data_IF_907637267913
#
_entry.id   IF_907637267913
#
_cell.length_a   1.000
_cell.length_b   1.000
_cell.length_c   1.000
_cell.angle_alpha   90.00
_cell.angle_beta   90.00
_cell.angle_gamma   90.00
#
_symmetry.space_group_name_H-M   'P 1'
#
loop_
_entity.id
_entity.type
_entity.pdbx_description
1 polymer ?
#
# COMPACT_ATOMS: atom_id res chain seq x y z
N UNK A 1 9.31 -4.64 -65.00
CA UNK A 1 7.98 -5.89 -65.26
C UNK A 1 8.73 -7.36 -64.06
N UNK A 2 7.36 -6.99 -63.02
CA UNK A 2 7.94 -8.37 -62.44
C UNK A 2 6.48 -9.17 -61.35
N UNK A 3 6.27 -10.01 -62.19
CA UNK A 3 5.17 -10.99 -61.77
C UNK A 3 4.94 -11.40 -60.49
N UNK A 4 3.47 -10.77 -59.91
CA UNK A 4 3.26 -11.25 -59.05
C UNK A 4 2.23 -12.49 -59.49
N UNK A 5 3.03 -13.22 -58.24
CA UNK A 5 2.27 -14.94 -58.35
C UNK A 5 1.23 -14.70 -56.85
N UNK A 6 0.02 -14.96 -57.57
CA UNK A 6 -1.56 -14.93 -56.44
C UNK A 6 -1.22 -16.82 -56.18
N UNK A 7 -1.09 -17.24 -54.95
CA UNK A 7 -1.32 -18.37 -54.21
C UNK A 7 -2.94 -18.38 -53.83
N UNK A 8 -3.64 -18.80 -54.26
CA UNK A 8 -4.57 -19.30 -53.73
C UNK A 8 -4.45 -20.48 -52.94
N UNK A 9 -4.68 -20.82 -51.34
CA UNK A 9 -4.66 -21.76 -50.82
C UNK A 9 -6.22 -22.18 -50.49
N UNK A 10 -6.65 -23.03 -51.09
CA UNK A 10 -7.75 -24.20 -50.80
C UNK A 10 -8.19 -24.74 -48.92
N UNK A 11 -8.99 -24.23 -48.66
CA UNK A 11 -8.69 -24.69 -47.32
C UNK A 11 -10.31 -26.14 -47.61
N UNK A 12 -9.92 -27.01 -47.78
CA UNK A 12 -11.34 -28.08 -47.79
C UNK A 12 -11.79 -27.82 -46.11
N UNK A 13 -12.97 -28.25 -46.41
CA UNK A 13 -13.95 -28.14 -45.02
C UNK A 13 -14.32 -29.56 -44.89
N UNK A 14 -13.77 -30.70 -44.31
CA UNK A 14 -14.12 -31.68 -43.86
C UNK A 14 -14.97 -31.59 -43.15
N UNK A 15 -16.44 -32.28 -42.94
CA UNK A 15 -17.90 -32.44 -42.02
C UNK A 15 -17.57 -33.20 -41.90
N UNK A 16 -17.09 -33.95 -40.71
CA UNK A 16 -17.48 -35.06 -39.56
C UNK A 16 -18.82 -34.87 -38.76
N UNK A 17 -19.95 -35.05 -39.53
CA UNK A 17 -21.06 -35.61 -38.51
C UNK A 17 -20.56 -36.57 -37.33
N UNK A 18 -20.83 -36.88 -36.29
CA UNK A 18 -20.32 -37.40 -35.47
C UNK A 18 -21.82 -37.47 -34.25
N UNK A 19 -22.01 -38.63 -34.07
CA UNK A 19 -23.85 -38.67 -33.48
C UNK A 19 -24.15 -38.28 -31.63
N UNK A 20 -25.31 -37.58 -31.93
CA UNK A 20 -25.81 -37.65 -30.37
C UNK A 20 -25.73 -38.97 -29.60
N UNK A 21 -24.34 -39.19 -28.92
CA UNK A 21 -24.80 -39.97 -27.45
C UNK A 21 -25.80 -39.11 -26.45
N UNK A 22 -26.60 -39.27 -26.35
CA UNK A 22 -27.38 -38.64 -24.97
C UNK A 22 -26.87 -39.14 -23.76
N UNK A 23 -25.99 -38.82 -23.41
CA UNK A 23 -25.24 -39.57 -22.01
C UNK A 23 -26.45 -39.23 -21.02
N UNK A 24 -27.68 -39.61 -20.33
CA UNK A 24 -27.92 -39.37 -19.49
C UNK A 24 -27.09 -40.04 -17.71
N UNK A 25 -26.69 -38.24 -17.55
CA UNK A 25 -26.42 -37.64 -16.20
C UNK A 25 -27.62 -38.06 -15.34
N UNK A 26 -27.07 -39.15 -14.41
CA UNK A 26 -27.97 -39.17 -13.27
C UNK A 26 -27.66 -38.39 -11.96
N UNK A 27 -28.38 -37.38 -12.03
CA UNK A 27 -28.74 -36.32 -11.22
C UNK A 27 -28.40 -36.90 -9.41
N UNK A 28 -27.65 -37.10 -8.80
CA UNK A 28 -27.68 -37.32 -7.57
C UNK A 28 -29.05 -36.30 -6.22
N UNK A 29 -29.96 -37.07 -5.98
CA UNK A 29 -31.27 -36.42 -5.21
C UNK A 29 -30.10 -35.53 -4.12
N UNK A 30 -30.69 -34.18 -4.37
CA UNK A 30 -30.17 -32.93 -3.28
C UNK A 30 -30.72 -33.21 -1.99
N UNK A 31 -29.95 -33.51 -0.85
CA UNK A 31 -30.34 -33.85 0.18
C UNK A 31 -31.36 -32.54 0.54
N UNK A 32 -32.47 -32.47 1.02
CA UNK A 32 -33.65 -31.59 1.46
C UNK A 32 -32.67 -31.28 3.11
N UNK A 33 -32.51 -29.84 3.54
CA UNK A 33 -32.45 -29.27 4.33
C UNK A 33 -32.93 -29.98 5.62
N UNK A 34 -32.39 -30.95 6.52
CA UNK A 34 -32.84 -30.68 7.95
C UNK A 34 -33.14 -29.93 8.61
N UNK A 35 -34.45 -29.61 9.40
CA UNK A 35 -34.50 -28.46 10.39
C UNK A 35 -33.53 -28.60 11.26
N UNK A 36 -32.76 -27.38 11.62
CA UNK A 36 -31.71 -27.42 12.52
C UNK A 36 -32.21 -26.34 13.54
N UNK A 37 -32.80 -27.33 14.32
CA UNK A 37 -33.87 -26.96 15.34
C UNK A 37 -32.86 -25.47 16.56
N UNK A 38 -33.16 -24.43 16.29
CA UNK A 38 -32.38 -23.43 17.04
C UNK A 38 -32.49 -23.21 18.69
N UNK A 39 -31.42 -24.15 18.99
CA UNK A 39 -30.62 -24.14 20.14
C UNK A 39 -30.28 -22.47 20.99
N UNK A 40 -31.20 -21.46 21.21
CA UNK A 40 -30.76 -20.60 21.61
C UNK A 40 -30.01 -20.81 23.07
N UNK A 41 -28.72 -20.47 23.17
CA UNK A 41 -28.14 -20.72 24.44
C UNK A 41 -27.83 -18.79 24.47
N UNK A 42 -28.89 -18.40 25.53
CA UNK A 42 -28.47 -17.08 25.71
C UNK A 42 -27.24 -16.74 26.49
N UNK A 43 -26.27 -16.85 26.37
CA UNK A 43 -25.20 -16.05 27.11
C UNK A 43 -25.62 -14.83 27.50
N UNK A 44 -25.70 -14.56 28.68
CA UNK A 44 -26.11 -13.23 29.22
C UNK A 44 -24.38 -13.16 29.97
N UNK A 45 -23.69 -12.42 29.15
CA UNK A 45 -22.38 -11.42 29.71
C UNK A 45 -22.72 -10.51 30.47
N UNK A 46 -22.76 -10.56 31.67
CA UNK A 46 -22.73 -9.56 32.82
C UNK A 46 -21.93 -8.44 32.26
N UNK A 47 -21.91 -7.33 31.70
CA UNK A 47 -20.70 -6.77 31.76
C UNK A 47 -20.28 -5.73 33.11
N UNK A 48 -19.21 -6.04 33.85
CA UNK A 48 -19.03 -5.71 35.01
C UNK A 48 -17.85 -5.03 34.63
N UNK A 49 -18.47 -3.39 34.67
CA UNK A 49 -17.83 -2.24 34.64
C UNK A 49 -16.73 -1.81 35.82
N UNK A 50 -15.65 -2.39 36.31
CA UNK A 50 -14.59 -1.67 36.84
C UNK A 50 -14.36 -0.80 36.27
N UNK A 51 -14.47 0.25 37.32
CA UNK A 51 -14.05 1.64 36.91
C UNK A 51 -12.35 1.91 37.27
N UNK A 52 -11.39 2.08 35.92
CA UNK A 52 -9.97 2.27 36.46
C UNK A 52 -9.81 3.86 37.08
N UNK A 53 -9.01 3.58 38.61
CA UNK A 53 -9.02 4.64 38.68
C UNK A 53 -7.71 5.04 37.94
N UNK A 54 -8.04 6.10 37.67
CA UNK A 54 -6.45 6.95 37.42
C UNK A 54 -5.52 7.49 38.09
N UNK A 55 -4.11 6.88 37.95
CA UNK A 55 -3.00 7.26 39.05
C UNK A 55 -3.00 9.34 39.09
N UNK A 56 -3.05 9.17 40.50
CA UNK A 56 -2.59 10.64 40.58
C UNK A 56 -1.14 11.36 40.62
N UNK A 57 -1.06 12.06 39.92
CA UNK A 57 -0.08 12.27 39.68
C UNK A 57 0.41 13.62 40.62
N UNK A 58 0.91 13.24 41.43
CA UNK A 58 1.85 13.84 43.03
C UNK A 58 3.16 14.93 42.35
N UNK A 59 2.54 16.44 42.45
CA UNK A 59 3.70 16.73 42.17
C UNK A 59 5.41 16.94 43.00
N UNK A 60 6.09 16.40 41.98
CA UNK A 60 7.74 16.16 42.24
C UNK A 60 7.77 17.70 43.09
N UNK A 61 8.24 17.68 44.05
CA UNK A 61 8.82 19.14 44.87
C UNK A 61 10.28 18.85 44.57
N UNK A 62 10.89 19.95 43.58
CA UNK A 62 12.22 19.79 43.50
C UNK A 62 12.65 20.95 44.34
N UNK A 63 12.95 20.82 45.82
CA UNK A 63 13.96 21.59 46.47
C UNK A 63 15.18 20.98 46.96
N UNK A 64 16.00 20.37 46.18
CA UNK A 64 17.73 19.75 46.65
C UNK A 64 18.49 21.00 46.19
N UNK A 65 18.37 22.06 47.16
CA UNK A 65 19.93 22.65 47.08
C UNK A 65 20.67 22.03 47.20
N UNK A 66 21.94 21.34 46.50
CA UNK A 66 23.19 21.00 47.19
C UNK A 66 24.06 21.89 46.88
N UNK A 67 24.79 22.10 47.89
CA UNK A 67 25.97 23.13 47.85
C UNK A 67 26.80 22.81 47.42
N UNK A 68 27.23 23.82 46.02
CA UNK A 68 28.67 23.84 45.43
C UNK A 68 29.91 24.14 46.05
N UNK A 69 30.46 22.92 46.34
CA UNK A 69 32.00 23.63 46.87
C UNK A 69 32.63 23.85 45.67
N UNK A 70 33.02 25.10 46.52
CA UNK A 70 34.19 26.76 45.78
C UNK A 70 35.57 25.93 45.60
N UNK A 71 35.65 25.45 44.30
CA UNK A 71 37.27 25.17 44.21
C UNK A 71 37.76 26.20 43.86
N UNK A 72 38.60 26.96 44.31
CA UNK A 72 39.71 27.46 43.87
C UNK A 72 40.54 26.88 42.68
N UNK A 73 40.98 27.79 41.84
CA UNK A 73 40.89 27.59 40.16
C UNK A 73 42.57 27.21 39.90
N UNK A 74 42.89 26.15 39.54
CA UNK A 74 43.79 25.91 38.55
C UNK A 74 43.90 26.27 37.22
N UNK A 75 45.01 26.61 36.76
CA UNK A 75 44.79 27.33 35.32
C UNK A 75 44.34 26.51 34.23
N UNK A 76 43.37 26.04 33.74
CA UNK A 76 43.13 24.99 32.68
C UNK A 76 43.91 25.18 31.63
N UNK A 77 44.16 24.74 30.58
CA UNK A 77 44.87 24.73 29.70
C UNK A 77 44.29 25.20 28.58
N UNK A 78 44.02 25.93 27.78
CA UNK A 78 43.16 26.38 26.78
C UNK A 78 42.98 25.26 25.77
N UNK A 79 41.75 24.74 25.61
CA UNK A 79 41.37 23.66 25.17
C UNK A 79 41.43 24.15 23.58
N UNK A 80 41.96 23.44 23.05
CA UNK A 80 42.12 24.03 21.02
C UNK A 80 40.90 23.94 21.02
N UNK A 81 40.17 25.09 20.38
CA UNK A 81 38.85 25.13 19.69
C UNK A 81 39.27 23.42 18.17
N UNK A 82 38.56 22.87 18.62
CA UNK A 82 39.07 21.82 17.31
C UNK A 82 37.46 22.20 16.70
N UNK A 83 37.70 23.15 15.96
CA UNK A 83 37.01 23.90 14.46
C UNK A 83 36.11 22.55 13.95
N UNK A 84 35.04 22.56 13.90
CA UNK A 84 34.19 21.39 13.61
C UNK A 84 34.51 21.31 12.16
N UNK A 85 34.80 20.29 11.71
CA UNK A 85 35.30 19.60 10.14
C UNK A 85 33.58 19.75 9.77
N UNK A 86 33.39 20.68 8.78
CA UNK A 86 32.22 21.03 8.00
C UNK A 86 31.98 19.64 7.69
N UNK A 87 30.85 18.77 8.19
CA UNK A 87 29.65 17.39 7.75
C UNK A 87 29.84 17.95 6.04
N UNK A 88 30.51 16.83 5.50
CA UNK A 88 29.98 16.75 4.13
C UNK A 88 28.73 16.53 3.78
N UNK A 89 28.23 17.62 3.27
CA UNK A 89 26.41 17.52 2.96
C UNK A 89 26.01 16.02 1.73
N UNK A 90 25.36 15.51 1.90
CA UNK A 90 24.90 14.50 1.03
C UNK A 90 23.96 14.73 0.09
N UNK A 91 23.89 14.83 -1.01
CA UNK A 91 22.88 15.12 -1.77
C UNK A 91 22.43 13.61 -2.57
N UNK A 92 21.21 14.15 -2.96
CA UNK A 92 20.66 13.16 -4.27
C UNK A 92 20.39 14.16 -5.66
N UNK A 93 20.52 13.62 -6.69
CA UNK A 93 20.23 13.93 -8.01
C UNK A 93 19.59 13.08 -8.35
N UNK A 94 18.39 13.93 -9.57
CA UNK A 94 17.87 12.97 -10.01
C UNK A 94 18.43 12.52 -11.55
N UNK A 95 18.67 11.74 -12.22
CA UNK A 95 19.77 11.75 -13.59
C UNK A 95 19.06 11.73 -14.69
N UNK A 96 18.14 10.18 -14.69
CA UNK A 96 17.27 9.61 -15.95
C UNK A 96 15.56 10.18 -16.05
N UNK A 97 15.50 11.37 -15.15
CA UNK A 97 14.13 11.41 -15.25
C UNK A 97 13.56 12.00 -14.01
N UNK A 98 12.18 12.43 -13.69
CA UNK A 98 11.63 12.97 -12.45
C UNK A 98 11.40 12.06 -11.10
N UNK A 99 12.08 12.52 -9.83
CA UNK A 99 12.01 11.46 -9.11
C UNK A 99 10.94 11.64 -8.09
N UNK A 100 10.04 11.15 -7.82
CA UNK A 100 8.69 11.27 -6.78
C UNK A 100 9.30 11.17 -5.39
N UNK A 101 8.76 12.47 -4.37
CA UNK A 101 9.23 12.38 -3.49
C UNK A 101 8.08 11.89 -2.52
N UNK A 102 8.25 11.01 -1.50
CA UNK A 102 6.87 10.32 -1.22
C UNK A 102 6.63 10.86 0.51
N UNK A 103 5.43 10.57 1.45
CA UNK A 103 5.08 10.91 2.41
C UNK A 103 6.46 9.96 3.56
N UNK A 104 6.09 8.80 2.68
CA UNK A 104 7.04 7.71 3.66
C UNK A 104 7.89 6.35 2.82
N UNK A 105 8.81 6.05 3.12
CA UNK A 105 9.93 5.24 2.41
C UNK A 105 9.11 3.92 2.09
N UNK A 106 8.43 4.34 1.13
CA UNK A 106 7.56 2.83 0.21
C UNK A 106 6.70 3.55 -0.81
N UNK A 107 6.46 2.76 -2.05
CA UNK A 107 5.47 3.09 -3.00
C UNK A 107 3.88 3.12 -2.71
N UNK A 108 3.36 2.36 -1.76
CA UNK A 108 2.28 2.67 -1.30
C UNK A 108 2.41 4.14 -0.70
N UNK A 109 3.07 4.85 -0.23
CA UNK A 109 2.72 6.54 0.03
C UNK A 109 2.60 7.38 -0.95
N UNK A 110 2.27 8.13 -0.71
CA UNK A 110 1.35 9.59 -1.22
C UNK A 110 2.45 10.42 -1.92
N UNK A 111 2.91 10.53 -3.51
CA UNK A 111 3.76 11.49 -3.56
C UNK A 111 3.64 12.99 -3.64
N UNK A 112 4.15 13.11 -2.76
CA UNK A 112 3.86 14.74 -2.18
C UNK A 112 4.94 15.83 -2.44
N UNK A 113 5.70 15.21 -3.67
CA UNK A 113 6.29 16.46 -4.57
C UNK A 113 7.47 15.77 -5.79
N UNK A 114 7.77 16.17 -6.37
CA UNK A 114 8.76 15.43 -7.52
C UNK A 114 10.49 16.60 -7.40
N UNK A 115 10.94 15.60 -7.62
CA UNK A 115 12.42 15.99 -7.82
C UNK A 115 12.76 16.17 -9.23
N UNK A 116 13.00 17.02 -10.37
CA UNK A 116 12.50 17.17 -11.13
C UNK A 116 14.36 16.56 -12.06
N UNK A 117 14.16 16.21 -13.38
CA UNK A 117 15.55 15.71 -13.98
C UNK A 117 16.26 16.89 -13.83
N UNK A 118 17.86 16.29 -13.50
CA UNK A 118 18.86 16.96 -13.76
C UNK A 118 19.00 18.06 -12.32
N UNK A 119 18.31 18.29 -11.30
CA UNK A 119 17.68 18.59 -10.05
C UNK A 119 18.35 17.59 -9.15
N UNK A 120 18.71 18.50 -8.32
CA UNK A 120 19.53 17.33 -6.64
C UNK A 120 18.96 18.70 -5.84
N UNK A 121 18.75 17.38 -4.43
CA UNK A 121 18.39 18.28 -3.18
C UNK A 121 19.12 17.59 -1.86
N UNK A 122 18.82 18.22 -0.76
CA UNK A 122 19.87 17.44 0.25
C UNK A 122 19.26 16.55 0.99
N UNK A 123 19.91 15.62 1.08
CA UNK A 123 19.59 13.97 1.75
C UNK A 123 19.77 14.52 3.60
N UNK A 124 18.89 14.17 4.36
CA UNK A 124 18.64 14.38 5.66
C UNK A 124 18.97 13.19 6.49
N UNK A 125 18.50 12.18 5.93
CA UNK A 125 18.32 11.22 6.89
C UNK A 125 18.07 9.95 6.35
N UNK A 126 18.56 8.21 6.68
CA UNK A 126 18.17 7.34 6.13
C UNK A 126 17.61 6.55 6.54
N UNK A 127 16.46 5.66 5.82
CA UNK A 127 15.94 4.22 7.05
C UNK A 127 16.45 3.43 6.87
N UNK A 128 16.86 2.64 8.21
CA UNK A 128 17.57 1.93 8.34
C UNK A 128 16.60 0.89 8.03
N UNK A 129 15.39 0.45 8.08
CA UNK A 129 14.65 -0.60 7.34
C UNK A 129 14.27 -0.95 5.76
N UNK A 130 14.83 -0.13 5.12
CA UNK A 130 14.57 0.43 3.56
C UNK A 130 15.43 1.12 3.10
N UNK A 131 15.37 0.95 1.50
CA UNK A 131 16.35 1.82 0.42
C UNK A 131 15.95 3.26 0.13
N UNK A 132 15.46 3.86 0.88
CA UNK A 132 14.56 4.87 1.26
C UNK A 132 15.45 6.38 1.92
N UNK A 133 15.67 6.92 1.36
CA UNK A 133 16.35 8.37 2.41
C UNK A 133 15.28 9.39 2.47
N UNK A 134 15.68 10.37 3.18
CA UNK A 134 14.75 11.41 3.58
C UNK A 134 15.45 12.86 3.32
N UNK A 135 14.36 13.65 2.80
CA UNK A 135 15.10 14.89 1.43
C UNK A 135 14.40 15.92 1.71
N UNK A 136 15.20 17.00 2.02
CA UNK A 136 14.52 18.37 1.83
C UNK A 136 13.31 18.52 0.24
N UNK A 137 12.03 19.02 0.53
CA UNK A 137 11.28 18.75 -0.31
C UNK A 137 11.75 20.29 -1.33
N UNK A 138 11.76 20.50 -2.64
CA UNK A 138 12.52 21.59 -3.40
C UNK A 138 11.74 23.04 -2.99
N UNK A 139 12.07 24.05 -2.83
CA UNK A 139 10.98 25.02 -2.33
C UNK A 139 10.23 25.05 -0.99
N UNK A 140 10.52 24.46 -0.25
CA UNK A 140 9.85 24.06 0.99
C UNK A 140 10.07 23.61 2.27
N UNK A 141 10.23 24.05 3.05
CA UNK A 141 10.92 23.59 4.41
C UNK A 141 10.56 22.10 5.03
N UNK A 142 9.57 21.21 4.19
CA UNK A 142 9.01 20.00 4.39
C UNK A 142 10.11 19.02 4.10
N UNK A 143 9.86 18.10 4.62
CA UNK A 143 10.96 16.93 4.12
C UNK A 143 10.07 15.57 3.30
N UNK A 144 10.61 14.85 2.61
CA UNK A 144 10.10 13.64 2.68
C UNK A 144 10.83 12.29 1.89
N UNK A 145 10.40 11.03 1.00
CA UNK A 145 11.01 10.59 0.92
C UNK A 145 11.69 9.86 -0.48
N UNK A 146 12.86 9.54 -0.73
CA UNK A 146 12.58 9.15 -2.51
C UNK A 146 13.64 7.71 -2.06
N UNK A 147 13.55 6.82 -2.83
CA UNK A 147 14.02 5.45 -3.14
C UNK A 147 15.45 6.23 -3.93
N UNK A 148 16.67 4.79 -2.93
CA UNK A 148 17.92 5.15 -3.37
C UNK A 148 18.06 4.13 -4.84
N UNK A 149 17.41 3.00 -4.86
CA UNK A 149 17.50 1.96 -5.28
C UNK A 149 16.73 1.87 -6.75
N UNK A 150 17.11 3.08 -7.00
CA UNK A 150 16.31 3.36 -8.73
C UNK A 150 17.27 3.92 -9.85
N UNK A 151 17.38 3.62 -10.96
CA UNK A 151 18.03 3.83 -12.04
C UNK A 151 18.16 5.54 -12.34
N UNK A 152 16.88 6.25 -11.87
CA UNK A 152 16.89 7.38 -11.62
C UNK A 152 17.49 8.69 -11.00
N UNK A 153 17.98 7.98 -9.80
CA UNK A 153 18.71 8.39 -8.32
C UNK A 153 20.08 8.26 -8.56
N UNK A 154 21.41 9.44 -8.46
CA UNK A 154 22.66 9.39 -8.04
C UNK A 154 22.45 9.90 -6.81
N UNK A 155 23.29 9.57 -5.64
CA UNK A 155 23.67 9.99 -4.26
C UNK A 155 24.96 10.81 -4.70
N UNK A 156 25.58 11.68 -3.86
CA UNK A 156 26.70 12.40 -3.89
C UNK A 156 26.81 12.80 -2.38
N UNK A 157 28.40 11.51 -1.96
CA UNK A 157 28.00 11.81 -0.58
C UNK A 157 28.17 10.40 -0.02
N UNK A 158 28.33 10.47 1.14
CA UNK A 158 28.42 8.48 2.01
C UNK A 158 26.71 9.11 3.47
N UNK A 159 26.36 8.17 2.80
CA UNK A 159 24.69 8.26 2.99
C UNK A 159 24.67 7.42 4.98
N UNK A 160 26.47 6.77 5.21
CA UNK A 160 26.54 6.34 6.28
C UNK A 160 27.05 7.32 7.49
N UNK A 161 27.06 8.30 6.76
CA UNK A 161 27.15 9.90 7.72
C UNK A 161 25.62 10.54 8.35
N UNK A 162 25.36 9.82 7.90
CA UNK A 162 24.05 10.51 7.96
C UNK A 162 23.10 9.94 9.08
N UNK A 163 22.60 10.67 9.61
CA UNK A 163 21.36 9.98 11.10
C UNK A 163 20.65 8.90 10.79
N UNK A 164 21.03 7.71 11.24
CA UNK A 164 19.97 7.09 11.01
C UNK A 164 18.60 6.99 11.90
N UNK A 165 17.34 6.95 10.71
CA UNK A 165 15.77 6.77 10.98
C UNK A 165 15.32 5.96 10.88
N UNK A 166 14.08 5.07 11.47
CA UNK A 166 13.19 4.75 11.67
C UNK A 166 11.97 5.18 11.81
N UNK A 167 11.04 4.92 10.20
CA UNK A 167 9.81 5.28 9.85
C UNK A 167 9.24 4.84 10.59
N UNK A 168 7.65 5.03 11.41
CA UNK A 168 6.94 4.69 12.14
C UNK A 168 5.62 4.98 11.42
N UNK A 169 4.91 5.63 10.53
CA UNK A 169 4.06 6.07 10.36
C UNK A 169 3.18 5.35 9.15
N UNK A 170 2.32 4.77 9.36
CA UNK A 170 1.31 3.96 8.84
C UNK A 170 0.77 4.58 7.29
N UNK A 171 0.83 3.84 6.44
CA UNK A 171 0.47 4.31 5.18
C UNK A 171 -1.48 4.62 5.79
N UNK A 172 -2.19 5.52 4.84
CA UNK A 172 -3.81 5.77 5.00
C UNK A 172 -4.24 4.93 4.47
N UNK A 173 -5.34 4.22 4.75
CA UNK A 173 -6.65 3.28 4.40
C UNK A 173 -6.89 3.70 2.90
N UNK A 174 -6.50 3.01 2.08
CA UNK A 174 -7.36 2.97 0.48
C UNK A 174 -8.63 1.91 0.22
N UNK A 175 -9.32 2.14 -0.29
CA UNK A 175 -10.63 1.74 -0.56
C UNK A 175 -10.91 1.38 -1.57
N UNK A 176 -11.52 -0.20 -1.79
CA UNK A 176 -12.28 -0.72 -3.07
C UNK A 176 -13.47 -0.52 -3.35
N UNK A 177 -13.92 0.18 -4.36
CA UNK A 177 -15.84 -0.02 -4.54
C UNK A 177 -15.94 -0.80 -5.42
N UNK A 178 -16.74 -2.21 -5.31
CA UNK A 178 -17.32 -2.48 -6.85
C UNK A 178 -18.60 -2.14 -7.56
N UNK A 179 -17.96 -1.62 -8.41
CA UNK A 179 -19.20 -1.01 -9.65
C UNK A 179 -20.16 -1.82 -10.49
N UNK A 180 -19.82 -2.89 -10.53
CA UNK A 180 -20.36 -4.17 -11.16
C UNK A 180 -21.36 -4.62 -10.65
N UNK A 181 -22.98 -5.18 -11.54
CA UNK A 181 -23.13 -6.51 -11.63
C UNK A 181 -23.09 -7.65 -10.73
N UNK A 182 -21.69 -7.57 -10.57
CA UNK A 182 -21.25 -9.43 -9.90
C UNK A 182 -20.65 -8.96 -8.86
N UNK A 183 -20.88 -9.98 -8.30
CA UNK A 183 -19.73 -10.15 -7.06
C UNK A 183 -18.31 -10.35 -7.52
N UNK A 184 -17.65 -9.82 -6.26
CA UNK A 184 -15.66 -9.85 -6.75
C UNK A 184 -15.14 -10.86 -5.39
N UNK A 185 -14.31 -11.50 -5.96
CA UNK A 185 -13.64 -12.17 -5.02
C UNK A 185 -11.75 -11.48 -5.36
N UNK A 186 -11.14 -10.73 -4.12
CA UNK A 186 -9.84 -9.92 -4.41
C UNK A 186 -9.12 -10.53 -3.75
N UNK A 187 -7.75 -10.52 -4.45
CA UNK A 187 -6.74 -10.89 -3.96
C UNK A 187 -5.47 -9.81 -3.82
N UNK A 188 -4.61 -9.76 -2.96
CA UNK A 188 -4.15 -10.46 -1.82
C UNK A 188 -5.25 -10.00 -0.84
N UNK A 189 -5.56 -11.05 0.39
CA UNK A 189 -6.85 -10.88 1.58
C UNK A 189 -8.02 -11.38 1.34
N UNK A 190 -7.92 -12.44 0.56
CA UNK A 190 -9.38 -12.96 0.28
C UNK A 190 -10.68 -12.08 1.12
N UNK A 191 -10.93 -11.09 -0.10
CA UNK A 191 -11.56 -10.26 0.31
C UNK A 191 -13.23 -10.64 -0.63
N UNK A 192 -14.46 -11.06 0.39
CA UNK A 192 -15.64 -10.83 -0.86
C UNK A 192 -16.13 -9.73 -0.78
N UNK A 193 -16.23 -9.13 -2.24
CA UNK A 193 -16.87 -7.83 -2.09
C UNK A 193 -18.24 -7.77 -3.11
N UNK A 194 -19.23 -7.85 -2.25
CA UNK A 194 -20.76 -7.75 -3.20
C UNK A 194 -20.66 -6.63 -4.43
N UNK A 195 -21.85 -7.10 -4.88
CA UNK A 195 -21.86 -6.72 -6.00
C UNK A 195 -23.07 -5.30 -5.91
N UNK A 196 -23.20 -3.95 -7.40
CA UNK A 196 -23.18 -2.85 -6.89
C UNK A 196 -24.90 -2.96 -6.42
N UNK A 197 -25.89 -3.98 -6.53
CA UNK A 197 -27.27 -4.05 -6.28
C UNK A 197 -27.46 -4.61 -4.84
N UNK A 198 -26.52 -4.92 -4.24
CA UNK A 198 -26.38 -5.70 -2.52
C UNK A 198 -27.13 -4.92 -1.82
N UNK A 199 -27.94 -5.58 -0.91
CA UNK A 199 -28.86 -4.40 -0.19
C UNK A 199 -27.94 -3.98 1.21
N UNK A 200 -28.42 -2.72 1.61
CA UNK A 200 -27.33 -1.92 2.62
C UNK A 200 -26.84 -2.23 3.61
N UNK A 201 -27.28 -3.71 3.93
CA UNK A 201 -26.06 -4.45 5.18
C UNK A 201 -24.78 -4.83 4.24
N UNK A 202 -24.83 -4.86 3.29
CA UNK A 202 -23.59 -5.73 2.94
C UNK A 202 -23.11 -4.21 1.61
N UNK A 203 -21.80 -3.51 2.19
CA UNK A 203 -21.66 -2.65 1.72
C UNK A 203 -20.47 -3.40 0.43
N UNK A 204 -20.95 -2.83 -0.86
CA UNK A 204 -20.29 -2.98 -2.52
C UNK A 204 -18.53 -2.28 -2.21
N UNK A 205 -18.19 -2.16 -0.69
CA UNK A 205 -17.18 -1.22 -0.79
C UNK A 205 -16.23 -1.87 0.59
N UNK A 206 -15.18 -1.79 0.43
CA UNK A 206 -14.38 -2.21 1.92
C UNK A 206 -12.78 -1.53 1.55
N UNK A 207 -12.32 -1.34 3.11
CA UNK A 207 -11.33 -0.63 3.21
C UNK A 207 -10.17 -1.68 3.20
N UNK A 208 -8.81 -1.22 2.50
CA UNK A 208 -7.59 -2.19 2.26
C UNK A 208 -6.44 -1.30 2.62
N UNK A 209 -5.44 -2.18 2.29
CA UNK A 209 -3.95 -1.56 2.54
C UNK A 209 -3.09 -1.31 1.79
N UNK A 210 -3.34 0.28 1.06
CA UNK A 210 -2.45 0.60 -0.45
C UNK A 210 -1.60 -0.85 -0.92
N UNK A 211 -1.71 -0.75 -1.85
CA UNK A 211 -0.87 -1.96 -2.76
C UNK A 211 -1.23 -2.44 -3.99
N UNK A 212 -0.86 -3.73 -4.52
CA UNK A 212 -1.74 -3.77 -5.96
C UNK A 212 -2.97 -5.21 -5.81
N UNK A 213 -3.41 -5.42 -6.47
CA UNK A 213 -4.80 -6.50 -6.46
C UNK A 213 -5.59 -6.69 -7.48
N UNK A 214 -6.18 -7.75 -7.04
CA UNK A 214 -6.87 -8.41 -8.40
C UNK A 214 -8.13 -8.78 -8.26
N UNK A 215 -8.71 -8.45 -8.85
CA UNK A 215 -10.80 -8.79 -8.93
C UNK A 215 -11.11 -10.31 -9.35
N UNK A 216 -11.16 -11.08 -9.22
CA UNK A 216 -11.86 -12.01 -10.05
C UNK A 216 -13.41 -11.78 -9.92
N UNK A 217 -13.71 -12.69 -10.99
CA UNK A 217 -15.48 -12.41 -11.13
C UNK A 217 -15.71 -13.98 -10.59
N UNK A 218 -16.62 -13.73 -9.42
CA UNK A 218 -17.89 -14.97 -9.04
C UNK A 218 -18.99 -15.44 -9.69
N UNK A 219 -19.04 -14.44 -10.24
CA UNK A 219 -20.39 -14.99 -11.15
C UNK A 219 -20.09 -15.70 -12.42
N UNK A 220 -18.96 -15.55 -13.26
CA UNK A 220 -18.94 -16.05 -14.20
C UNK A 220 -18.46 -17.76 -13.96
N UNK A 221 -18.36 -18.68 -14.94
CA UNK A 221 -17.56 -19.97 -14.53
C UNK A 221 -16.23 -19.71 -14.53
N UNK A 222 -15.61 -20.51 -13.82
CA UNK A 222 -13.97 -20.15 -14.10
C UNK A 222 -12.78 -18.72 -13.58
N UNK A 223 -14.07 -18.38 -13.08
CA UNK A 223 -13.74 -16.95 -11.76
C UNK A 223 -12.94 -16.29 -12.51
N UNK A 224 -12.72 -16.21 -13.66
CA UNK A 224 -11.93 -15.19 -14.70
C UNK A 224 -11.61 -13.92 -13.89
N UNK A 225 -10.37 -13.07 -13.96
CA UNK A 225 -9.88 -11.94 -13.85
C UNK A 225 -10.69 -11.34 -14.77
N UNK A 226 -10.87 -10.24 -13.77
CA UNK A 226 -11.99 -8.54 -14.08
C UNK A 226 -10.98 -7.73 -14.41
N UNK A 227 -10.62 -7.05 -13.30
CA UNK A 227 -9.50 -6.14 -12.99
C UNK A 227 -8.15 -6.26 -12.57
N UNK A 228 -6.87 -5.53 -12.80
CA UNK A 228 -6.20 -5.39 -12.10
C UNK A 228 -5.64 -3.84 -11.69
N UNK A 229 -5.50 -3.28 -10.47
CA UNK A 229 -5.36 -2.27 -9.95
C UNK A 229 -4.39 -2.26 -9.01
N UNK A 230 -3.73 -0.73 -8.91
CA UNK A 230 -2.82 -0.51 -7.72
C UNK A 230 -3.40 0.82 -6.98
N UNK A 231 -3.10 0.79 -6.22
CA UNK A 231 -4.34 1.59 -4.94
C UNK A 231 -3.31 2.26 -3.92
N UNK A 232 -3.47 3.47 -3.71
CA UNK A 232 -1.98 4.28 -3.31
C UNK A 232 -2.57 4.70 -1.82
N UNK A 233 -2.19 5.24 -0.73
CA UNK A 233 -2.75 5.18 0.35
C UNK A 233 -3.74 6.59 0.03
N UNK A 234 -5.27 6.59 1.03
CA UNK A 234 -6.41 6.95 1.08
C UNK A 234 -6.58 7.66 -0.34
N UNK A 235 -6.64 6.35 -0.85
CA UNK A 235 -6.68 6.71 -2.60
C UNK A 235 -8.40 5.66 -2.48
N UNK A 236 -9.11 5.60 -3.35
CA UNK A 236 -10.66 4.96 -3.81
C UNK A 236 -9.93 3.88 -5.17
N UNK A 237 -10.42 2.73 -5.13
CA UNK A 237 -9.95 2.19 -6.85
C UNK A 237 -11.74 1.44 -6.88
N UNK A 238 -11.89 1.60 -8.19
CA UNK A 238 -13.50 1.21 -8.36
C UNK A 238 -13.23 0.43 -10.16
N UNK A 239 -13.74 -0.82 -9.24
CA UNK A 239 -13.75 -2.01 -10.03
C UNK A 239 -15.32 -1.90 -11.21
N UNK A 240 -14.34 -2.02 -12.06
CA UNK A 240 -16.09 -1.20 -13.36
C UNK A 240 -15.64 -2.32 -14.62
N UNK A 241 -14.91 -2.90 -14.34
CA UNK A 241 -15.06 -4.16 -15.59
C UNK A 241 -15.24 -5.71 -15.03
N UNK A 242 -16.57 -6.32 -15.28
CA UNK A 242 -16.88 -7.71 -14.77
C UNK A 242 -15.62 -8.76 -15.44
N UNK A 243 -16.19 -9.70 -15.09
CA UNK A 243 -15.00 -10.85 -15.98
C UNK A 243 -15.25 -11.59 -17.26
N UNK A 244 -16.60 -11.05 -17.79
CA UNK A 244 -17.11 -10.76 -19.08
C UNK A 244 -16.46 -9.36 -19.97
N UNK A 245 -15.55 -8.80 -19.72
CA UNK A 245 -15.07 -7.30 -20.39
C UNK A 245 -16.03 -6.61 -20.41
N UNK A 246 -17.32 -6.41 -19.73
CA UNK A 246 -18.29 -5.35 -19.63
C UNK A 246 -18.30 -4.02 -19.02
N UNK A 247 -18.12 -2.62 -19.39
CA UNK A 247 -17.86 -1.90 -18.43
C UNK A 247 -19.24 -1.32 -17.70
N UNK A 248 -18.94 -1.08 -16.58
CA UNK A 248 -20.44 -0.56 -15.94
C UNK A 248 -19.48 1.04 -15.14
N UNK A 249 -20.43 2.10 -14.76
CA UNK A 249 -20.23 2.92 -14.19
C UNK A 249 -20.71 3.32 -12.71
N UNK A 250 -19.52 3.30 -11.97
CA UNK A 250 -20.41 3.98 -10.95
C UNK A 250 -21.06 5.02 -10.57
N UNK A 251 -22.54 4.78 -9.44
CA UNK A 251 -23.39 5.93 -9.27
C UNK A 251 -22.42 7.05 -8.48
#
# INVERSE_FOLDING_TARGET
>A
MSKFRKAQILISIALVAQGCMRARLDIPAVPTPRDIESTQAESRIAATSTPLALPSLTPFDQTHKVPVPSREGKPVPAATEISPTPLSKVTITSVKGNLYIRRGPGLEYNQIGVLLKDTSTEVIAHDVLSNWVQVLIPNSDNTGWVSIQTLYSKIDGDINNLPDFTFTGWPLPAYIKNCTEHDMFITPGDIYLPNLYTNAEYKNEVQVNPGSYIAYDLFVPGEPEAQKFEIREGAQAYITMNGLGVKHKCP
#
